data_IF_477713115073
#
_entry.id   IF_477713115073
#
_cell.length_a   1.000
_cell.length_b   1.000
_cell.length_c   1.000
_cell.angle_alpha   90.00
_cell.angle_beta   90.00
_cell.angle_gamma   90.00
#
_symmetry.space_group_name_H-M   'P 1'
#
loop_
_entity.id
_entity.type
_entity.pdbx_description
1 polymer ?
#
# COMPACT_ATOMS: atom_id res chain seq x y z
N UNK A 1 -7.06 -23.69 -9.66
CA UNK A 1 -7.73 -22.59 -8.65
C UNK A 1 -8.84 -22.03 -9.27
N UNK A 2 -10.10 -21.90 -7.89
CA UNK A 2 -11.04 -21.38 -7.77
C UNK A 2 -11.94 -20.51 -8.79
N UNK A 3 -12.78 -20.15 -9.68
CA UNK A 3 -13.29 -19.47 -10.44
C UNK A 3 -13.91 -18.29 -9.38
N UNK A 4 -14.89 -18.34 -8.11
CA UNK A 4 -14.81 -17.78 -7.36
C UNK A 4 -13.26 -17.24 -6.96
N UNK A 5 -11.87 -17.40 -6.30
CA UNK A 5 -11.14 -16.82 -6.08
C UNK A 5 -10.53 -15.61 -7.23
N UNK A 6 -10.22 -16.92 -8.56
CA UNK A 6 -9.71 -15.21 -9.57
C UNK A 6 -10.84 -13.98 -9.84
N UNK A 7 -12.47 -14.34 -9.51
CA UNK A 7 -12.84 -13.17 -9.84
C UNK A 7 -12.65 -12.48 -8.03
N UNK A 8 -12.08 -12.73 -7.27
CA UNK A 8 -11.81 -11.89 -5.86
C UNK A 8 -10.51 -11.38 -6.14
N UNK A 9 -10.02 -11.81 -6.86
CA UNK A 9 -8.82 -11.20 -7.00
C UNK A 9 -9.27 -10.33 -7.98
N UNK A 10 -9.31 -10.13 -8.78
CA UNK A 10 -9.38 -9.56 -10.26
C UNK A 10 -10.35 -8.05 -9.46
N UNK A 11 -11.54 -8.48 -8.47
CA UNK A 11 -12.27 -7.04 -7.98
C UNK A 11 -11.51 -6.43 -7.17
N UNK A 12 -10.17 -7.30 -6.39
CA UNK A 12 -9.68 -6.49 -5.26
C UNK A 12 -8.68 -5.72 -6.34
N UNK A 13 -8.04 -6.13 -7.19
CA UNK A 13 -7.32 -5.62 -8.22
C UNK A 13 -7.73 -4.10 -8.45
N UNK A 14 -9.20 -4.49 -9.29
CA UNK A 14 -10.29 -3.04 -9.67
C UNK A 14 -10.50 -2.41 -8.63
N UNK A 15 -10.79 -2.15 -7.67
CA UNK A 15 -11.16 -1.83 -6.51
C UNK A 15 -9.64 -0.94 -5.50
N UNK A 16 -8.51 -1.74 -6.21
CA UNK A 16 -7.13 -0.98 -5.88
C UNK A 16 -7.09 0.05 -6.69
N UNK A 17 -7.21 -0.47 -8.05
CA UNK A 17 -7.09 0.86 -8.87
C UNK A 17 -7.84 2.41 -8.52
N UNK A 18 -9.16 1.74 -8.83
CA UNK A 18 -10.00 2.85 -8.39
C UNK A 18 -9.86 3.27 -7.00
N UNK A 19 -9.00 2.84 -6.04
CA UNK A 19 -8.79 3.79 -4.32
C UNK A 19 -7.69 4.42 -5.13
N UNK A 20 -6.18 4.32 -5.67
CA UNK A 20 -5.23 4.91 -6.42
C UNK A 20 -5.57 6.58 -6.94
N UNK A 21 -6.99 5.79 -7.79
CA UNK A 21 -7.33 6.94 -8.56
C UNK A 21 -8.04 7.93 -7.84
N UNK A 22 -8.96 7.87 -6.84
CA UNK A 22 -9.74 8.39 -6.15
C UNK A 22 -8.89 9.43 -5.22
N UNK A 23 -7.84 9.00 -4.68
CA UNK A 23 -7.03 9.42 -3.62
C UNK A 23 -5.99 10.61 -4.92
N UNK A 24 -5.73 10.43 -5.87
CA UNK A 24 -5.46 11.22 -6.86
C UNK A 24 -6.13 12.26 -7.37
N UNK A 25 -7.42 11.82 -7.07
CA UNK A 25 -8.63 13.22 -7.62
C UNK A 25 -8.64 14.34 -6.63
N UNK A 26 -9.17 13.57 -5.34
CA UNK A 26 -8.97 14.33 -4.32
C UNK A 26 -8.34 16.09 -4.16
N UNK A 27 -6.66 15.68 -4.33
CA UNK A 27 -6.74 16.95 -4.08
C UNK A 27 -6.90 17.87 -5.12
N UNK A 28 -6.55 17.32 -6.65
CA UNK A 28 -7.44 18.10 -7.62
C UNK A 28 -8.61 18.62 -7.32
N UNK A 29 -9.79 17.75 -7.20
CA UNK A 29 -11.25 18.45 -6.53
C UNK A 29 -11.04 19.09 -6.09
N UNK A 30 -10.33 19.27 -4.83
CA UNK A 30 -10.34 20.34 -3.74
C UNK A 30 -9.60 21.68 -4.06
N UNK A 31 -8.83 21.77 -5.32
CA UNK A 31 -7.96 22.55 -5.80
C UNK A 31 -8.86 23.38 -6.81
N UNK A 32 -9.88 22.54 -7.25
CA UNK A 32 -10.93 23.36 -8.29
C UNK A 32 -11.86 23.66 -7.92
N UNK A 33 -12.10 23.72 -6.50
CA UNK A 33 -12.74 24.51 -5.69
C UNK A 33 -14.25 23.44 -5.78
N UNK A 34 -14.04 22.17 -5.99
CA UNK A 34 -15.57 21.21 -6.26
C UNK A 34 -15.50 20.33 -5.29
N UNK A 35 -15.81 20.98 -3.85
CA UNK A 35 -15.73 20.10 -2.84
C UNK A 35 -16.48 18.92 -2.45
N UNK A 36 -17.80 18.72 -3.20
CA UNK A 36 -19.13 17.58 -3.76
C UNK A 36 -18.05 16.61 -4.30
N UNK A 37 -17.31 16.58 -5.37
CA UNK A 37 -16.68 15.87 -5.93
C UNK A 37 -15.38 15.11 -5.05
N UNK A 38 -15.14 15.73 -4.57
CA UNK A 38 -13.80 15.60 -3.62
C UNK A 38 -14.22 14.64 -2.44
N UNK A 39 -15.42 14.96 -1.47
CA UNK A 39 -16.32 14.25 -1.11
C UNK A 39 -16.84 12.95 -1.80
N UNK A 40 -17.03 12.89 -2.61
CA UNK A 40 -17.80 11.44 -3.37
C UNK A 40 -16.44 10.90 -3.44
N UNK A 41 -15.18 11.31 -4.17
CA UNK A 41 -13.97 10.61 -4.13
C UNK A 41 -13.38 10.18 -2.98
N UNK A 42 -13.49 10.62 -2.00
CA UNK A 42 -13.13 10.22 -0.34
C UNK A 42 -13.89 9.05 -0.11
N UNK A 43 -15.42 9.19 -0.20
CA UNK A 43 -16.33 8.31 0.16
C UNK A 43 -15.97 6.66 -0.61
N UNK A 44 -15.12 6.91 -2.23
CA UNK A 44 -15.61 5.41 -3.14
C UNK A 44 -13.91 5.49 -2.72
N UNK A 45 -13.36 6.01 -2.35
CA UNK A 45 -11.75 5.52 -1.66
C UNK A 45 -11.83 4.77 -0.27
N UNK A 46 -12.80 5.37 0.37
CA UNK A 46 -12.92 4.63 1.96
C UNK A 46 -13.72 3.15 1.51
N UNK A 47 -14.70 3.15 0.65
CA UNK A 47 -15.58 1.95 0.45
C UNK A 47 -14.11 0.89 -0.65
N UNK A 48 -13.49 1.38 -1.29
CA UNK A 48 -12.28 0.63 -1.93
C UNK A 48 -11.34 -0.06 -0.87
N UNK A 49 -10.65 0.67 0.10
CA UNK A 49 -9.98 0.35 0.92
C UNK A 49 -10.52 -0.71 1.98
N UNK A 50 -11.81 -0.37 2.31
CA UNK A 50 -12.64 -0.94 3.41
C UNK A 50 -13.21 -3.08 2.95
N UNK A 51 -13.20 -2.43 1.38
CA UNK A 51 -13.30 -3.97 0.53
C UNK A 51 -12.22 -4.39 0.54
N UNK A 52 -10.74 -4.15 0.14
CA UNK A 52 -9.78 -4.62 -0.08
C UNK A 52 -9.14 -5.37 1.61
N UNK A 53 -9.25 -4.17 2.62
CA UNK A 53 -8.76 -4.59 3.58
C UNK A 53 -9.80 -5.75 4.15
N UNK A 54 -11.16 -5.90 3.90
CA UNK A 54 -11.88 -6.73 4.24
C UNK A 54 -11.10 -8.46 3.46
N UNK A 55 -10.35 -8.27 2.33
CA UNK A 55 -10.32 -9.31 1.32
C UNK A 55 -9.18 -9.84 1.98
N UNK A 56 -8.41 -9.21 2.13
CA UNK A 56 -6.72 -9.46 3.12
C UNK A 56 -7.22 -9.87 4.24
N UNK A 57 -8.11 -9.72 5.12
CA UNK A 57 -8.42 -10.08 6.45
C UNK A 57 -8.76 -11.54 6.32
N UNK A 58 -9.95 -11.64 5.37
CA UNK A 58 -10.15 -13.30 4.93
C UNK A 58 -9.21 -14.15 4.27
N UNK A 59 -8.34 -13.60 3.54
CA UNK A 59 -7.54 -14.58 2.99
C UNK A 59 -6.33 -15.09 4.36
N UNK A 60 -5.76 -14.07 5.16
CA UNK A 60 -4.84 -13.79 6.24
C UNK A 60 -5.48 -15.14 7.19
N UNK A 61 -6.99 -15.01 7.61
CA UNK A 61 -8.04 -16.22 8.09
C UNK A 61 -7.77 -17.60 7.41
N UNK A 62 -7.78 -17.56 6.49
CA UNK A 62 -8.00 -18.73 5.30
C UNK A 62 -6.15 -19.57 5.84
N UNK A 63 -5.44 -18.73 5.46
CA UNK A 63 -4.49 -19.20 5.66
C UNK A 63 -4.08 -19.50 7.22
N UNK A 64 -4.52 -19.20 7.73
CA UNK A 64 -3.92 -19.74 9.48
C UNK A 64 -4.97 -20.80 9.60
N UNK A 65 -5.65 -20.93 8.93
CA UNK A 65 -6.97 -21.99 9.32
C UNK A 65 -5.90 -23.48 8.34
N UNK A 66 -5.55 -23.14 7.00
CA UNK A 66 -4.90 -24.09 6.77
C UNK A 66 -3.22 -24.43 6.89
N UNK A 67 -2.90 -23.56 7.61
CA UNK A 67 -1.55 -24.11 8.69
C UNK A 67 -1.98 -24.41 9.33
N UNK A 68 -2.93 -24.07 9.90
CA UNK A 68 -3.37 -24.91 11.81
C UNK A 68 -3.55 -26.43 11.58
N UNK A 69 -4.55 -27.03 10.18
CA UNK A 69 -4.60 -28.13 9.98
C UNK A 69 -3.76 -29.41 9.00
N UNK A 70 -2.42 -28.41 9.24
CA UNK A 70 -1.14 -28.99 9.01
C UNK A 70 -0.73 -30.17 9.90
N UNK A 71 -0.44 -31.71 9.40
CA UNK A 71 0.81 -32.63 10.64
C UNK A 71 1.61 -31.46 11.34
N UNK A 72 2.02 -32.05 12.71
CA UNK A 72 3.10 -31.12 13.10
C UNK A 72 4.03 -30.99 12.66
N UNK A 73 4.78 -31.98 11.85
CA UNK A 73 6.12 -32.33 11.22
C UNK A 73 6.13 -31.63 9.42
N UNK A 74 5.00 -30.98 9.46
CA UNK A 74 4.81 -30.36 7.90
C UNK A 74 4.49 -29.16 8.11
N UNK A 75 4.40 -28.47 9.27
CA UNK A 75 3.98 -26.79 9.81
C UNK A 75 5.17 -26.26 9.37
N UNK A 76 5.33 -25.59 8.23
CA UNK A 76 6.25 -24.56 8.26
C UNK A 76 6.80 -23.96 9.31
N UNK A 77 8.38 -24.04 9.88
CA UNK A 77 8.87 -24.19 10.82
C UNK A 77 8.12 -22.23 11.31
N UNK A 78 7.90 -22.12 12.35
CA UNK A 78 7.55 -20.80 12.65
C UNK A 78 8.54 -19.75 12.60
N UNK A 79 8.42 -18.69 11.79
CA UNK A 79 9.16 -18.17 11.60
C UNK A 79 9.06 -16.79 12.40
N UNK A 80 9.08 -17.03 13.48
CA UNK A 80 9.67 -15.51 14.69
C UNK A 80 10.10 -14.58 13.94
N UNK A 81 8.86 -13.90 13.37
CA UNK A 81 9.70 -12.54 12.88
C UNK A 81 10.26 -11.84 14.05
N UNK A 82 11.67 -11.78 14.15
CA UNK A 82 12.51 -11.43 15.10
C UNK A 82 12.58 -9.79 15.22
N UNK A 83 11.71 -9.32 14.88
CA UNK A 83 10.76 -8.24 15.21
C UNK A 83 8.84 -8.65 14.65
N UNK A 84 8.19 -7.97 15.36
CA UNK A 84 6.65 -8.05 14.92
C UNK A 84 6.91 -6.94 13.78
N UNK A 85 6.13 -7.37 12.77
CA UNK A 85 6.08 -6.84 11.65
C UNK A 85 4.86 -5.91 12.00
N UNK A 86 5.10 -5.42 12.76
CA UNK A 86 3.74 -3.83 13.15
C UNK A 86 3.46 -3.08 11.77
N UNK A 87 2.66 -3.71 11.00
CA UNK A 87 2.05 -3.23 10.09
C UNK A 87 2.95 -2.28 9.82
N UNK A 88 2.87 -2.66 8.46
CA UNK A 88 3.93 -1.95 7.19
C UNK A 88 3.12 -0.60 6.77
N UNK A 89 1.74 -0.53 7.13
CA UNK A 89 1.36 0.57 7.17
C UNK A 89 1.85 1.88 7.74
N UNK A 90 2.40 1.89 9.08
CA UNK A 90 3.15 2.95 10.15
C UNK A 90 4.44 3.58 9.28
N UNK A 91 4.97 2.29 8.84
CA UNK A 91 6.30 2.99 7.97
C UNK A 91 5.88 3.32 6.32
N UNK A 92 5.00 3.09 5.87
CA UNK A 92 4.47 3.45 4.62
C UNK A 92 3.99 4.99 4.80
N UNK A 93 3.01 5.09 5.84
CA UNK A 93 2.35 6.38 5.78
C UNK A 93 3.76 7.44 6.97
N UNK A 94 4.87 6.99 7.53
CA UNK A 94 5.72 7.41 7.37
C UNK A 94 6.70 7.92 6.46
N UNK A 95 7.21 7.27 5.56
CA UNK A 95 7.45 7.37 4.48
C UNK A 95 6.69 8.58 3.07
N UNK A 96 5.63 8.22 3.30
CA UNK A 96 4.43 8.93 2.46
C UNK A 96 4.48 10.43 3.32
N UNK A 97 4.29 10.45 3.83
CA UNK A 97 4.57 12.02 4.87
C UNK A 97 6.39 12.95 5.04
N UNK A 98 7.13 12.25 4.76
CA UNK A 98 8.10 12.62 4.32
C UNK A 98 8.38 12.93 3.02
N UNK A 99 7.76 11.33 2.09
CA UNK A 99 8.10 12.49 0.43
C UNK A 99 6.99 13.70 0.49
N UNK A 100 5.98 14.10 1.05
CA UNK A 100 4.89 14.68 1.04
C UNK A 100 5.98 16.15 1.64
N UNK A 101 6.23 16.29 2.81
CA UNK A 101 6.87 17.29 3.12
C UNK A 101 7.89 17.79 2.13
N UNK A 102 8.74 16.73 1.38
CA UNK A 102 10.66 17.12 0.85
C UNK A 102 9.36 17.55 -0.44
N UNK A 103 8.61 16.88 -1.49
CA UNK A 103 7.88 17.32 -2.55
C UNK A 103 7.23 18.81 -2.36
N UNK A 104 6.45 18.65 -1.00
CA UNK A 104 5.94 20.09 -1.08
C UNK A 104 6.77 21.04 -0.55
N UNK A 105 7.70 21.22 -0.32
CA UNK A 105 8.98 22.07 -0.18
C UNK A 105 9.79 22.10 -1.17
N UNK A 106 10.32 21.42 -2.16
CA UNK A 106 10.53 21.88 -3.41
C UNK A 106 9.93 22.40 -4.37
N UNK A 107 8.56 21.85 -4.25
CA UNK A 107 7.72 22.48 -5.15
C UNK A 107 7.52 23.59 -4.85
N UNK A 108 7.50 24.45 -3.57
CA UNK A 108 7.22 26.02 -3.02
C UNK A 108 8.82 26.60 -3.25
N UNK A 109 9.91 25.95 -3.08
CA UNK A 109 11.16 26.91 -2.81
C UNK A 109 11.86 26.84 -3.92
N UNK A 110 11.87 25.72 -5.06
CA UNK A 110 12.85 25.50 -6.24
C UNK A 110 11.56 25.95 -6.88
N UNK A 111 10.57 25.61 -7.39
CA UNK A 111 9.32 25.40 -8.56
C UNK A 111 8.94 26.81 -8.60
N UNK A 112 8.58 27.42 -7.41
CA UNK A 112 7.58 28.65 -7.10
C UNK A 112 6.39 28.37 -7.49
N UNK A 113 5.75 27.15 -7.10
CA UNK A 113 4.45 26.49 -7.35
C UNK A 113 3.57 27.00 -6.06
N UNK A 114 2.00 27.61 -6.78
CA UNK A 114 1.19 28.31 -5.72
C UNK A 114 0.63 27.47 -4.68
N UNK A 115 0.23 27.54 -3.74
CA UNK A 115 0.07 26.32 -2.79
C UNK A 115 -0.60 25.24 -2.94
N UNK A 116 -2.01 25.58 -4.00
CA UNK A 116 -3.08 24.46 -4.52
C UNK A 116 -2.68 23.59 -5.25
N UNK A 117 -1.73 24.07 -6.44
CA UNK A 117 -1.26 23.13 -7.71
C UNK A 117 -0.18 22.16 -6.91
N UNK A 118 0.63 22.71 -5.74
CA UNK A 118 1.77 21.95 -5.01
C UNK A 118 0.65 21.04 -4.45
N UNK A 119 -0.27 21.08 -3.31
CA UNK A 119 -0.48 20.24 -2.64
C UNK A 119 -0.84 18.72 -3.87
N UNK A 120 -1.71 18.79 -4.47
CA UNK A 120 -1.99 18.10 -5.82
C UNK A 120 -0.84 16.77 -6.21
N UNK A 121 0.62 17.99 -6.34
CA UNK A 121 1.76 17.12 -7.24
C UNK A 121 2.82 16.52 -5.87
N UNK A 122 2.43 17.38 -4.72
CA UNK A 122 2.99 16.72 -3.57
C UNK A 122 2.32 15.67 -3.33
N UNK A 123 1.15 15.18 -3.33
CA UNK A 123 0.52 14.17 -2.88
C UNK A 123 0.46 12.70 -3.60
N UNK A 124 0.64 13.08 -4.60
CA UNK A 124 0.91 12.34 -5.90
C UNK A 124 2.55 11.63 -6.29
N UNK A 125 3.20 12.31 -5.83
CA UNK A 125 5.11 12.00 -5.85
C UNK A 125 4.77 11.19 -4.91
N UNK A 126 4.43 12.01 -3.58
CA UNK A 126 5.27 11.14 -2.04
C UNK A 126 4.02 9.54 -2.17
N UNK A 127 2.90 9.01 -2.93
CA UNK A 127 2.39 7.73 -3.14
C UNK A 127 3.77 7.02 -3.88
N UNK A 128 3.63 7.83 -4.88
CA UNK A 128 4.93 7.07 -5.92
C UNK A 128 5.75 6.86 -5.25
N UNK A 129 6.81 7.77 -4.48
CA UNK A 129 7.38 7.60 -4.20
C UNK A 129 8.02 6.50 -2.83
N UNK A 130 6.58 6.67 -1.99
CA UNK A 130 6.31 5.95 -1.09
C UNK A 130 6.33 4.35 -1.20
N UNK A 131 5.48 4.39 -2.35
CA UNK A 131 5.17 3.12 -2.92
C UNK A 131 6.76 2.01 -3.40
N UNK A 132 7.48 2.80 -3.74
CA UNK A 132 9.00 2.54 -4.24
C UNK A 132 9.53 2.36 -3.20
N UNK A 133 9.59 2.81 -2.48
CA UNK A 133 10.52 3.04 -1.22
C UNK A 133 10.04 1.84 -0.21
N UNK A 134 8.96 1.33 -0.26
CA UNK A 134 8.36 0.11 0.58
C UNK A 134 8.73 -1.00 -0.38
N UNK A 135 8.10 -1.00 -1.43
CA UNK A 135 8.23 -2.02 -2.34
C UNK A 135 10.15 -2.87 -2.61
N UNK A 136 10.50 -1.59 -2.60
CA UNK A 136 12.44 -1.60 -2.95
C UNK A 136 12.95 -2.28 -1.75
N UNK A 137 12.46 -1.91 -0.64
CA UNK A 137 12.88 -2.23 0.58
C UNK A 137 13.24 -3.86 0.94
N UNK A 138 11.47 -4.03 0.72
CA UNK A 138 10.75 -5.45 0.58
C UNK A 138 11.79 -6.31 -0.63
N UNK A 139 12.51 -6.04 -1.74
CA UNK A 139 12.84 -6.32 -2.78
C UNK A 139 14.43 -6.63 -2.17
N UNK A 140 15.27 -5.56 -1.88
CA UNK A 140 15.87 -5.68 -1.01
C UNK A 140 16.45 -7.07 0.20
N UNK A 141 15.38 -6.67 1.23
CA UNK A 141 15.73 -7.71 2.44
C UNK A 141 14.96 -9.39 1.83
N UNK A 142 14.48 -9.28 0.41
CA UNK A 142 14.84 -11.21 -0.44
C UNK A 142 16.16 -11.34 -0.40
N UNK A 143 17.09 -10.34 -0.92
CA UNK A 143 17.79 -10.36 -1.91
C UNK A 143 19.09 -10.61 -0.49
N UNK A 144 19.45 -9.70 0.16
CA UNK A 144 19.76 -10.07 1.75
C UNK A 144 19.78 -11.56 2.62
N UNK A 145 18.39 -11.83 2.26
CA UNK A 145 18.04 -13.00 2.76
C UNK A 145 18.34 -14.20 1.72
N UNK A 146 18.22 -14.35 0.73
CA UNK A 146 18.68 -15.46 -0.19
C UNK A 146 20.43 -15.25 -0.24
N UNK A 147 21.06 -13.99 -0.10
CA UNK A 147 22.79 -14.19 0.07
C UNK A 147 22.98 -14.98 1.33
N UNK A 148 22.39 -14.62 2.56
CA UNK A 148 22.39 -15.81 3.95
C UNK A 148 22.02 -17.53 4.26
N UNK A 149 21.79 -17.91 2.86
CA UNK A 149 21.09 -19.10 2.78
C UNK A 149 22.43 -19.91 2.10
N UNK A 150 22.78 -20.76 3.11
CA UNK A 150 24.47 -21.39 2.98
C UNK A 150 24.13 -21.89 1.69
N UNK A 151 25.04 -21.96 0.66
CA UNK A 151 25.49 -22.59 -0.59
C UNK A 151 25.41 -23.82 -0.50
N UNK A 152 24.46 -24.66 -0.53
CA UNK A 152 24.11 -26.27 -0.44
C UNK A 152 25.26 -27.02 -1.75
N UNK A 153 26.53 -27.47 -0.43
CA UNK A 153 27.14 -28.06 -1.44
C UNK A 153 26.94 -29.58 -1.86
#
# INVERSE_FOLDING_TARGET
MSARRTVTILLATVAAIIAVLALLLIPVSIALGRYANALGEFLVLAVCVGYVARVMRADRRRRREAEAALPPERRPERRVPRRPITFQFRETLFAFLVWFVLVAGFNALVVGLGPIPNVGIAVFAAFMLATLTVTGRHMMFRLTAEEDAPSER
#
